data_IF_018714392357
#
_entry.id   IF_018714392357
#
_cell.length_a   1.000
_cell.length_b   1.000
_cell.length_c   1.000
_cell.angle_alpha   90.00
_cell.angle_beta   90.00
_cell.angle_gamma   90.00
#
_symmetry.space_group_name_H-M   'P 1'
#
loop_
_entity.id
_entity.type
_entity.pdbx_description
1 polymer ?
#
# COMPACT_ATOMS: atom_id res chain seq x y z
N UNK A 1 -11.37 4.41 14.62
CA UNK A 1 -12.26 3.77 15.59
C UNK A 1 -11.58 3.12 15.85
N UNK A 2 -11.44 2.99 17.40
CA UNK A 2 -11.08 1.34 17.63
C UNK A 2 -11.73 0.37 17.86
N UNK A 3 -10.68 -1.22 17.14
CA UNK A 3 -11.60 -2.49 16.85
C UNK A 3 -10.66 -3.14 17.87
N UNK A 4 -10.89 -3.41 19.35
CA UNK A 4 -9.79 -4.17 19.96
C UNK A 4 -10.59 -4.24 21.11
N UNK A 5 -10.26 -5.34 22.29
CA UNK A 5 -10.63 -5.48 23.33
C UNK A 5 -10.01 -4.35 24.43
N UNK A 6 -11.29 -3.71 24.89
CA UNK A 6 -10.77 -2.47 26.07
C UNK A 6 -9.70 -3.38 26.62
N UNK A 7 -8.03 -1.95 26.68
CA UNK A 7 -7.40 -2.54 27.68
C UNK A 7 -5.88 -3.17 27.23
N UNK A 8 -6.40 -3.85 25.87
CA UNK A 8 -4.81 -4.55 25.37
C UNK A 8 -4.46 -2.88 24.47
N UNK A 9 -3.01 -2.57 24.37
CA UNK A 9 -2.53 -1.48 23.19
C UNK A 9 -2.58 -1.84 22.08
N UNK A 10 -3.14 -1.00 20.62
CA UNK A 10 -3.52 -1.38 19.43
C UNK A 10 -1.95 -1.75 18.84
N UNK A 11 -1.49 -2.78 17.68
CA UNK A 11 -0.66 -3.38 17.37
C UNK A 11 -0.31 -2.68 16.05
N UNK A 12 -1.11 -2.24 15.43
CA UNK A 12 -1.51 -1.76 14.37
C UNK A 12 -1.54 -0.54 14.25
N UNK A 13 -1.03 0.50 13.82
CA UNK A 13 -1.96 1.46 12.69
C UNK A 13 -1.83 1.46 11.85
N UNK A 14 -3.60 2.16 10.98
CA UNK A 14 -3.71 2.22 9.77
C UNK A 14 -3.50 3.50 9.84
N UNK A 15 -2.72 4.05 8.85
CA UNK A 15 -2.91 5.86 8.14
C UNK A 15 -3.69 5.67 7.13
N UNK A 16 -4.92 6.12 7.07
CA UNK A 16 -5.99 6.17 6.02
C UNK A 16 -5.38 7.67 5.55
N UNK A 17 -4.74 7.21 4.03
CA UNK A 17 -4.85 8.47 3.21
C UNK A 17 -5.73 8.68 1.70
N UNK A 18 -6.41 7.83 2.10
CA UNK A 18 -8.08 8.47 1.68
C UNK A 18 -8.59 9.82 1.25
N UNK A 19 -9.20 10.46 0.27
CA UNK A 19 -9.05 11.94 0.36
C UNK A 19 -10.96 11.36 0.25
N UNK A 20 -11.44 10.58 -0.77
CA UNK A 20 -12.64 10.50 -0.80
C UNK A 20 -13.35 9.27 -0.13
N UNK A 21 -13.89 8.84 1.10
CA UNK A 21 -14.24 7.85 1.46
C UNK A 21 -15.56 7.34 1.06
N UNK A 22 -16.22 8.10 -0.02
CA UNK A 22 -17.28 7.69 -1.21
C UNK A 22 -16.71 7.10 -1.84
N UNK A 23 -15.15 6.80 -2.64
CA UNK A 23 -14.78 6.36 -3.64
C UNK A 23 -14.25 4.64 -3.09
N UNK A 24 -12.93 5.21 -1.68
CA UNK A 24 -12.20 4.34 -1.65
C UNK A 24 -11.81 4.14 0.10
N UNK A 25 -12.39 3.05 0.62
CA UNK A 25 -12.57 3.23 2.54
C UNK A 25 -11.44 1.86 2.40
N UNK A 26 -9.77 2.43 2.79
CA UNK A 26 -8.62 1.44 2.96
C UNK A 26 -9.12 0.78 4.07
N UNK A 27 -9.20 1.59 5.45
CA UNK A 27 -9.67 0.82 7.01
C UNK A 27 -10.10 -0.09 6.94
N UNK A 28 -11.33 -0.41 5.91
CA UNK A 28 -11.99 -1.18 5.58
C UNK A 28 -12.02 -2.41 4.87
N UNK A 29 -10.91 -2.09 4.18
CA UNK A 29 -10.22 -3.24 3.30
C UNK A 29 -9.38 -3.44 3.92
N UNK A 30 -8.02 -2.98 4.25
CA UNK A 30 -7.44 -3.69 5.32
C UNK A 30 -8.11 -4.75 6.97
N UNK A 31 -8.45 -3.53 7.61
CA UNK A 31 -8.92 -4.40 9.10
C UNK A 31 -9.53 -5.72 8.95
N UNK A 32 -10.16 -5.94 7.84
CA UNK A 32 -10.94 -7.24 7.67
C UNK A 32 -10.13 -8.75 7.55
N UNK A 33 -8.65 -8.51 7.74
CA UNK A 33 -7.78 -9.29 7.45
C UNK A 33 -6.53 -8.98 9.13
N UNK A 34 -6.93 -8.20 9.45
CA UNK A 34 -6.45 -8.38 10.87
C UNK A 34 -6.58 -8.83 12.16
N UNK A 35 -5.72 -9.88 12.59
CA UNK A 35 -6.33 -10.41 13.60
C UNK A 35 -5.80 -9.74 14.96
N UNK A 36 -4.96 -8.87 15.15
CA UNK A 36 -4.55 -8.23 16.01
C UNK A 36 -5.42 -6.78 16.42
N UNK A 37 -5.35 -6.17 17.97
CA UNK A 37 -5.67 -5.04 17.56
C UNK A 37 -5.30 -3.88 17.42
N UNK A 38 -6.14 -3.05 16.44
CA UNK A 38 -5.58 -1.72 15.57
C UNK A 38 -6.25 -1.07 15.59
N UNK A 39 -5.52 0.69 15.79
CA UNK A 39 -6.29 2.41 15.44
C UNK A 39 -6.18 2.46 14.15
N UNK A 40 -6.90 3.63 13.40
CA UNK A 40 -6.91 4.15 12.49
C UNK A 40 -6.75 5.38 12.38
N UNK A 41 -6.12 6.00 11.81
CA UNK A 41 -5.68 7.73 11.92
C UNK A 41 -5.64 8.23 10.32
N UNK A 42 -6.30 9.19 10.30
CA UNK A 42 -6.79 10.03 8.79
C UNK A 42 -5.91 11.22 8.36
N UNK A 43 -4.92 11.12 7.94
CA UNK A 43 -3.91 11.67 7.26
C UNK A 43 -4.17 13.31 6.87
N UNK A 44 -5.71 13.44 6.40
CA UNK A 44 -5.68 15.01 5.90
C UNK A 44 -6.44 15.34 7.35
N UNK A 45 -6.54 14.78 7.97
CA UNK A 45 -7.14 15.47 9.54
C UNK A 45 -6.35 16.17 10.05
N UNK A 46 -5.11 15.39 9.67
CA UNK A 46 -3.58 15.45 10.27
C UNK A 46 -3.01 14.94 11.66
N UNK A 47 -4.09 13.95 11.93
CA UNK A 47 -3.66 12.89 12.83
C UNK A 47 -3.35 11.74 12.46
N UNK A 48 -2.18 11.73 13.50
CA UNK A 48 -1.17 11.08 13.21
C UNK A 48 -1.22 9.70 14.26
N UNK A 49 -0.57 8.32 14.02
CA UNK A 49 0.17 7.40 15.20
C UNK A 49 1.73 8.07 15.56
N UNK A 50 1.54 8.65 17.26
CA UNK A 50 2.78 8.15 17.59
C UNK A 50 3.90 6.55 17.06
N UNK A 51 4.81 6.43 16.34
CA UNK A 51 5.78 5.01 16.03
C UNK A 51 5.72 4.32 17.47
N UNK A 52 5.92 4.77 18.31
CA UNK A 52 6.25 4.56 19.26
C UNK A 52 5.60 3.42 20.29
N UNK A 53 4.27 4.11 19.93
CA UNK A 53 3.01 3.55 20.41
C UNK A 53 2.80 1.80 19.72
N UNK A 54 3.13 1.66 18.76
CA UNK A 54 2.78 0.71 17.80
C UNK A 54 3.76 -0.54 17.65
N UNK A 55 3.46 -1.63 17.20
CA UNK A 55 4.61 -2.94 16.26
C UNK A 55 4.65 -2.50 14.78
N UNK A 56 3.73 -2.12 14.24
CA UNK A 56 3.08 -2.36 12.87
C UNK A 56 2.63 -1.04 12.13
N UNK A 57 3.08 -0.32 11.45
CA UNK A 57 2.13 0.81 10.63
C UNK A 57 1.90 0.36 9.45
N UNK A 58 0.01 0.61 8.71
CA UNK A 58 -0.06 0.17 6.96
C UNK A 58 -0.01 1.94 6.96
N UNK A 59 0.45 1.99 5.79
CA UNK A 59 0.19 3.36 4.74
C UNK A 59 -0.64 2.56 4.05
N UNK A 60 -1.96 3.85 3.37
CA UNK A 60 -2.62 3.06 2.45
C UNK A 60 -2.84 3.91 1.71
N UNK A 61 -3.59 3.48 0.62
CA UNK A 61 -3.71 3.87 -1.07
C UNK A 61 -4.04 5.32 -0.90
N UNK A 62 -4.15 6.32 -1.41
CA UNK A 62 -4.62 7.56 -1.99
C UNK A 62 -5.42 7.71 -3.48
N UNK A 63 -6.43 8.44 -3.60
CA UNK A 63 -6.79 9.00 -4.85
C UNK A 63 -5.88 10.21 -4.93
N UNK A 64 -5.30 10.77 -4.30
CA UNK A 64 -4.27 11.75 -4.64
C UNK A 64 -3.10 11.38 -5.22
N UNK A 65 -2.38 12.23 -5.96
CA UNK A 65 -0.99 11.99 -6.36
C UNK A 65 0.05 12.36 -5.46
N UNK A 66 0.71 11.66 -4.96
CA UNK A 66 2.07 11.58 -3.89
C UNK A 66 2.61 13.46 -4.64
N UNK A 67 2.86 13.48 -5.43
CA UNK A 67 3.67 14.65 -6.24
C UNK A 67 3.17 16.11 -6.07
N UNK A 68 1.79 15.96 -6.08
CA UNK A 68 1.09 17.22 -5.27
C UNK A 68 1.33 17.73 -4.57
N UNK A 69 2.18 16.56 -3.21
CA UNK A 69 2.63 17.84 -1.96
C UNK A 69 1.67 17.84 -1.24
N UNK A 70 0.54 17.85 -0.52
CA UNK A 70 -0.45 17.51 -0.09
C UNK A 70 0.34 18.33 1.49
N UNK A 71 0.00 18.63 2.49
CA UNK A 71 0.66 19.26 3.28
C UNK A 71 0.91 17.84 4.34
N UNK A 72 0.02 16.82 4.39
CA UNK A 72 0.56 15.51 5.23
C UNK A 72 1.53 15.04 4.69
N UNK A 73 1.84 15.30 3.41
CA UNK A 73 3.33 14.10 2.53
C UNK A 73 4.51 14.27 3.21
N UNK A 74 5.14 15.49 3.86
CA UNK A 74 5.77 16.04 4.87
C UNK A 74 6.17 15.20 5.76
N UNK A 75 4.97 14.93 6.90
CA UNK A 75 4.88 14.99 8.33
C UNK A 75 4.66 13.30 8.02
N UNK A 76 3.88 12.41 6.93
CA UNK A 76 3.70 11.21 6.87
C UNK A 76 5.19 10.92 6.75
N UNK A 77 5.66 11.01 6.09
CA UNK A 77 7.34 10.57 5.74
C UNK A 77 8.26 11.07 7.04
N UNK A 78 8.31 12.11 7.45
CA UNK A 78 9.07 12.23 8.88
C UNK A 78 8.75 11.10 9.85
N UNK A 79 7.18 10.66 9.77
CA UNK A 79 6.80 9.28 10.40
C UNK A 79 7.19 8.01 10.16
N UNK A 80 6.97 8.15 8.77
CA UNK A 80 8.01 7.02 8.09
C UNK A 80 9.60 6.61 8.72
N UNK A 81 10.05 7.60 8.86
CA UNK A 81 11.64 7.55 8.89
C UNK A 81 11.84 7.51 10.48
N UNK A 82 11.02 7.84 11.50
CA UNK A 82 10.98 7.70 12.84
C UNK A 82 10.78 6.27 12.90
N UNK A 83 9.49 5.37 12.26
CA UNK A 83 9.72 4.02 12.41
C UNK A 83 10.13 3.43 12.23
N UNK A 84 10.47 3.11 10.77
CA UNK A 84 12.11 2.57 10.36
C UNK A 84 13.27 3.11 11.13
N UNK A 85 13.74 3.80 11.89
CA UNK A 85 14.65 4.02 12.08
C UNK A 85 14.30 3.46 13.91
N UNK A 86 13.05 3.31 13.98
CA UNK A 86 12.53 2.61 15.89
C UNK A 86 12.65 0.75 15.65
N UNK A 87 12.83 0.51 14.30
CA UNK A 87 12.37 -0.62 13.27
C UNK A 87 10.85 -1.40 13.80
N UNK A 88 9.93 -0.16 13.86
CA UNK A 88 8.47 -0.80 13.32
C UNK A 88 8.39 -1.21 12.13
N UNK A 89 7.81 -2.25 12.11
CA UNK A 89 7.23 -2.69 10.33
C UNK A 89 6.26 -2.11 9.91
N UNK A 90 6.40 -1.80 9.04
CA UNK A 90 5.93 -0.50 7.74
C UNK A 90 5.53 -1.29 6.73
N UNK A 91 4.03 -1.63 5.85
CA UNK A 91 3.43 -1.77 5.15
C UNK A 91 3.12 -0.76 4.12
N UNK A 92 3.37 -0.38 3.00
CA UNK A 92 2.89 0.80 2.02
C UNK A 92 2.31 -0.06 0.87
N UNK A 93 1.01 0.61 0.56
CA UNK A 93 0.40 0.07 -0.86
C UNK A 93 -0.02 1.24 -1.47
N UNK A 94 0.25 1.12 -2.74
CA UNK A 94 -0.10 2.15 -4.18
C UNK A 94 0.47 3.42 -3.15
N UNK A 95 -0.43 4.40 -2.89
CA UNK A 95 0.23 6.03 -3.06
C UNK A 95 1.34 5.55 -1.54
N UNK A 96 1.39 4.86 -0.34
CA UNK A 96 1.99 4.65 1.14
C UNK A 96 2.86 4.03 0.22
N UNK A 97 2.90 3.16 -0.74
CA UNK A 97 4.10 2.21 -1.65
C UNK A 97 4.68 3.60 -1.86
N UNK A 98 4.42 4.84 -2.47
CA UNK A 98 5.08 5.98 -3.12
C UNK A 98 5.97 6.56 -2.06
N UNK A 99 5.24 6.54 -1.25
CA UNK A 99 5.96 7.58 0.47
C UNK A 99 6.91 6.53 0.60
N UNK A 100 6.81 5.97 0.81
CA UNK A 100 7.80 4.72 1.49
C UNK A 100 9.44 5.24 0.59
N UNK A 101 9.05 5.09 -0.87
CA UNK A 101 10.16 5.50 -1.51
C UNK A 101 10.50 6.81 -1.40
N UNK A 102 9.75 7.67 -1.12
CA UNK A 102 9.40 9.16 -1.53
C UNK A 102 10.46 9.59 0.26
N UNK A 103 9.80 9.04 1.54
CA UNK A 103 10.58 9.44 2.25
C UNK A 103 12.01 8.45 2.89
N UNK A 104 12.53 7.34 1.94
CA UNK A 104 13.26 6.63 2.40
C UNK A 104 14.65 6.60 1.47
N UNK A 105 14.56 6.80 0.04
CA UNK A 105 15.03 6.77 -1.55
C UNK A 105 15.25 8.32 -1.57
N UNK A 106 13.91 9.39 -2.19
CA UNK A 106 13.82 10.22 -2.05
C UNK A 106 12.77 10.47 -3.23
N UNK A 107 12.85 11.86 -3.03
CA UNK A 107 11.17 12.30 -4.07
C UNK A 107 11.83 12.00 -5.60
N UNK A 108 13.13 12.27 -6.59
CA UNK A 108 13.64 11.61 -7.55
C UNK A 108 12.93 10.73 -8.14
N UNK A 109 12.38 9.50 -6.59
CA UNK A 109 12.34 7.64 -7.09
C UNK A 109 10.76 7.90 -7.57
N UNK A 110 9.98 8.88 -7.45
CA UNK A 110 8.97 8.51 -7.56
C UNK A 110 8.43 9.52 -8.82
N UNK A 111 7.67 8.92 -9.29
CA UNK A 111 7.46 9.89 -10.88
C UNK A 111 5.82 9.46 -11.75
N UNK A 112 5.33 10.21 -12.16
CA UNK A 112 3.70 9.96 -12.96
C UNK A 112 4.17 8.85 -13.83
N UNK A 113 3.53 7.94 -14.16
CA UNK A 113 3.55 6.70 -15.18
C UNK A 113 3.29 7.32 -16.39
N UNK A 114 4.32 6.54 -17.59
CA UNK A 114 4.21 6.75 -19.04
C UNK A 114 2.94 6.18 -18.93
N UNK A 115 2.17 5.23 -18.28
CA UNK A 115 1.00 4.15 -18.93
C UNK A 115 0.41 3.60 -17.58
N UNK A 116 -0.79 4.07 -17.14
CA UNK A 116 -1.59 4.06 -15.76
C UNK A 116 -1.93 2.41 -15.91
N UNK A 117 -1.55 2.02 -14.66
CA UNK A 117 -1.85 0.54 -14.64
C UNK A 117 -3.03 0.38 -13.67
N UNK A 118 -4.47 0.33 -14.27
CA UNK A 118 -5.73 -0.39 -14.08
C UNK A 118 -6.63 -1.82 -14.04
N UNK A 119 -6.96 -2.57 -13.05
CA UNK A 119 -7.58 -3.25 -12.91
C UNK A 119 -6.85 -4.44 -12.39
N UNK A 120 -6.93 -5.76 -12.83
CA UNK A 120 -6.40 -7.22 -12.03
C UNK A 120 -5.06 -7.15 -13.05
N UNK A 121 -3.96 -6.69 -12.37
CA UNK A 121 -2.44 -7.12 -13.12
C UNK A 121 -1.89 -8.05 -13.26
N UNK A 122 -1.29 -8.53 -13.96
CA UNK A 122 -0.42 -9.88 -13.32
C UNK A 122 1.25 -9.06 -13.59
N UNK A 123 1.50 -9.50 -11.96
CA UNK A 123 2.67 -8.56 -11.40
C UNK A 123 4.10 -9.91 -11.54
N UNK A 124 5.20 -9.96 -11.85
CA UNK A 124 6.31 -10.90 -12.38
C UNK A 124 7.35 -10.50 -10.90
N UNK A 125 6.85 -11.92 -10.54
CA UNK A 125 8.17 -12.58 -9.37
C UNK A 125 9.32 -13.48 -9.64
N UNK A 126 10.03 -12.41 -9.98
CA UNK A 126 11.34 -13.40 -10.89
C UNK A 126 11.84 -14.52 -9.55
N UNK A 127 11.83 -13.98 -8.72
CA UNK A 127 12.63 -15.11 -7.07
C UNK A 127 11.47 -15.08 -6.26
N UNK A 128 11.29 -16.53 -5.75
CA UNK A 128 10.43 -16.35 -4.24
C UNK A 128 10.33 -15.93 -3.41
N UNK A 129 9.91 -15.21 -2.44
CA UNK A 129 9.76 -14.38 -1.64
C UNK A 129 8.71 -14.57 -0.78
N UNK A 130 9.07 -14.10 0.93
CA UNK A 130 8.64 -14.43 2.19
C UNK A 130 6.71 -13.86 1.77
N UNK A 131 7.25 -12.16 1.24
CA UNK A 131 5.89 -11.71 0.93
C UNK A 131 4.99 -11.94 -0.35
N UNK A 132 5.24 -12.29 -1.51
CA UNK A 132 4.68 -12.40 -2.18
C UNK A 132 4.19 -14.21 -2.97
N UNK A 133 5.49 -14.91 -2.41
CA UNK A 133 5.33 -16.72 -2.43
C UNK A 133 6.31 -16.78 -3.26
N UNK A 134 5.97 -17.67 -4.42
CA UNK A 134 6.62 -18.73 -5.27
C UNK A 134 7.45 -17.56 -6.26
N UNK A 135 8.07 -17.59 -7.04
CA UNK A 135 8.28 -16.73 -8.97
C UNK A 135 6.76 -17.60 -9.60
N UNK A 136 6.40 -16.37 -10.22
CA UNK A 136 5.42 -16.73 -10.81
C UNK A 136 4.92 -15.37 -11.39
N UNK A 137 3.50 -14.99 -12.09
CA UNK A 137 2.39 -14.05 -12.17
C UNK A 137 1.09 -14.28 -10.95
N UNK A 138 1.74 -13.85 -10.31
CA UNK A 138 0.16 -13.45 -9.15
C UNK A 138 -0.48 -12.13 -10.00
N UNK A 139 -1.83 -12.42 -10.02
CA UNK A 139 -2.66 -11.41 -9.87
C UNK A 139 -2.71 -10.15 -8.96
N UNK A 140 -2.48 -9.11 -9.07
CA UNK A 140 -3.09 -7.81 -8.10
C UNK A 140 -3.79 -6.47 -8.56
N UNK A 141 -4.98 -6.30 -7.99
CA UNK A 141 -5.71 -5.11 -8.28
C UNK A 141 -5.09 -4.03 -8.28
N UNK A 142 -4.68 -3.34 -9.40
CA UNK A 142 -4.03 -1.91 -9.27
C UNK A 142 -4.76 -1.10 -9.71
N UNK A 143 -4.86 0.52 -8.99
CA UNK A 143 -5.29 1.43 -9.74
C UNK A 143 -4.16 2.85 -9.66
N UNK A 144 -3.44 3.12 -10.57
CA UNK A 144 -1.70 3.80 -10.14
C UNK A 144 -1.81 5.23 -11.48
N UNK A 145 -1.19 6.01 -11.14
CA UNK A 145 -0.89 7.17 -12.30
C UNK A 145 0.63 7.39 -11.57
N UNK A 146 0.61 7.32 -10.72
CA UNK A 146 2.50 7.73 -9.78
C UNK A 146 3.01 6.14 -9.96
N UNK A 147 4.05 5.79 -9.98
CA UNK A 147 4.75 4.89 -9.87
C UNK A 147 6.74 4.93 -9.12
N UNK A 148 6.61 4.08 -8.65
CA UNK A 148 8.39 4.20 -8.56
C UNK A 148 9.63 3.82 -9.20
N UNK A 149 10.35 4.39 -9.26
CA UNK A 149 11.41 3.83 -10.32
C UNK A 149 13.09 3.78 -9.65
N UNK A 150 14.03 3.49 -9.77
CA UNK A 150 15.14 3.63 -10.02
C UNK A 150 15.82 3.42 -8.37
N UNK A 151 15.51 2.21 -7.72
CA UNK A 151 15.73 2.27 -6.67
C UNK A 151 17.26 2.38 -5.71
N UNK A 152 17.77 2.83 -5.24
CA UNK A 152 18.84 2.36 -5.13
C UNK A 152 19.05 0.58 -3.51
N UNK A 153 19.76 0.85 -3.53
CA UNK A 153 20.47 -0.18 -2.58
C UNK A 153 20.68 0.60 -1.33
N UNK A 154 19.49 -0.15 -0.35
CA UNK A 154 19.37 -1.26 0.51
C UNK A 154 17.80 -1.88 -0.09
N UNK A 155 17.04 -0.79 -0.89
CA UNK A 155 15.99 -1.38 -1.34
C UNK A 155 16.39 -2.89 -2.76
N UNK A 156 15.27 -3.83 -2.37
CA UNK A 156 15.68 -4.94 -3.33
C UNK A 156 14.20 -4.86 -3.24
N UNK A 157 13.78 -4.99 -5.26
CA UNK A 157 12.78 -5.60 -6.03
C UNK A 157 12.10 -7.05 -6.16
N UNK A 158 10.88 -7.33 -5.43
CA UNK A 158 10.35 -8.24 -5.08
C UNK A 158 9.20 -8.55 -6.46
N UNK A 159 8.79 -7.65 -7.05
CA UNK A 159 7.73 -7.60 -8.07
C UNK A 159 8.14 -6.45 -9.39
N UNK A 160 8.02 -6.87 -10.23
CA UNK A 160 7.67 -5.87 -11.54
C UNK A 160 6.65 -6.19 -12.52
N UNK A 161 6.38 -4.96 -13.90
CA UNK A 161 5.71 -5.26 -14.82
C UNK A 161 6.52 -4.28 -15.76
N UNK A 162 5.82 -4.63 -17.36
CA UNK A 162 6.73 -4.25 -17.51
C UNK A 162 6.55 -2.54 -17.74
N UNK A 163 5.36 -2.28 -17.64
CA UNK A 163 4.94 -0.68 -17.13
C UNK A 163 5.73 0.09 -16.10
N UNK A 164 5.44 -0.37 -15.15
CA UNK A 164 6.10 -0.52 -13.37
C UNK A 164 7.04 -1.58 -13.39
N UNK A 165 8.75 -0.81 -13.27
CA UNK A 165 9.55 -1.90 -12.95
C UNK A 165 9.55 -2.00 -11.38
N UNK A 166 8.69 -1.20 -10.53
CA UNK A 166 8.69 -1.86 -9.07
C UNK A 166 7.34 -1.83 -8.54
N UNK A 167 6.93 -2.93 -8.73
CA UNK A 167 5.48 -3.53 -8.46
C UNK A 167 5.65 -3.93 -6.68
N UNK A 168 6.52 -4.25 -6.05
CA UNK A 168 6.80 -4.39 -5.10
C UNK A 168 8.37 -4.71 -4.82
N UNK A 169 8.45 -4.07 -3.07
CA UNK A 169 10.11 -3.95 -2.86
C UNK A 169 10.30 -4.35 -1.84
N UNK A 170 10.97 -4.76 -0.79
CA UNK A 170 11.54 -4.45 0.76
C UNK A 170 12.77 -3.57 0.98
N UNK A 171 13.15 -3.45 2.20
CA UNK A 171 13.85 -2.83 2.87
C UNK A 171 14.92 -3.73 3.56
N UNK A 172 15.93 -3.95 2.39
CA UNK A 172 17.34 -4.88 3.48
C UNK A 172 17.28 -4.80 4.85
N UNK A 173 17.33 -5.86 5.67
CA UNK A 173 17.84 -4.95 6.96
C UNK A 173 16.83 -4.46 7.74
N UNK A 174 15.24 -4.31 7.53
CA UNK A 174 14.59 -3.65 8.07
C UNK A 174 13.02 -4.25 7.56
N UNK A 175 12.09 -4.45 8.67
CA UNK A 175 10.69 -4.69 8.13
C UNK A 175 9.59 -3.94 7.31
N UNK A 176 10.41 -3.64 6.52
CA UNK A 176 9.46 -2.34 5.49
C UNK A 176 9.33 -2.79 3.79
N UNK A 177 7.76 -2.73 3.94
CA UNK A 177 7.43 -3.68 2.50
C UNK A 177 6.95 -2.64 1.82
N UNK A 178 6.78 -2.22 0.61
CA UNK A 178 6.26 -1.39 -0.40
C UNK A 178 5.57 -2.52 -1.56
N UNK A 179 3.98 -2.25 -1.81
CA UNK A 179 3.04 -2.88 -2.92
C UNK A 179 2.71 -1.89 -3.67
N UNK A 180 2.70 -1.77 -5.22
CA UNK A 180 1.74 -0.49 -5.83
C UNK A 180 0.52 -0.82 -6.32
N UNK A 181 -0.02 -2.13 -6.15
CA UNK A 181 -1.30 -2.17 -6.23
C UNK A 181 -2.24 -2.78 -4.48
N UNK A 182 -3.14 -2.97 -4.84
CA UNK A 182 -4.17 -3.21 -3.68
C UNK A 182 -4.68 -4.66 -3.39
N UNK A 183 -3.60 -5.26 -2.72
CA UNK A 183 -4.07 -6.61 -2.29
C UNK A 183 -5.01 -6.66 -1.40
N UNK A 184 -5.32 -5.68 -0.60
CA UNK A 184 -6.52 -5.61 0.28
C UNK A 184 -7.84 -5.55 -0.22
N UNK A 185 -7.95 -5.12 -1.82
CA UNK A 185 -9.06 -4.86 -2.35
C UNK A 185 -9.47 -5.91 -3.04
N UNK A 186 -11.01 -7.10 -2.65
CA UNK A 186 -11.23 -7.89 -2.63
C UNK A 186 -12.15 -7.54 -4.00
N UNK A 187 -12.80 -8.68 -5.25
CA UNK A 187 -13.22 -8.37 -6.49
C UNK A 187 -14.29 -7.77 -6.33
N UNK A 188 -15.72 -7.79 -5.29
CA UNK A 188 -16.78 -6.93 -5.69
C UNK A 188 -15.87 -5.69 -4.98
N UNK A 189 -15.52 -5.14 -4.40
CA UNK A 189 -14.93 -4.29 -3.96
C UNK A 189 -14.42 -3.62 -5.04
N UNK A 190 -13.58 -4.49 -6.33
CA UNK A 190 -12.82 -3.63 -6.87
C UNK A 190 -13.23 -3.33 -8.07
N UNK A 191 -14.75 -4.06 -8.34
CA UNK A 191 -16.00 -3.22 -9.71
C UNK A 191 -16.24 -2.34 -9.06
N UNK A 192 -16.79 -2.21 -8.01
CA UNK A 192 -17.24 -0.82 -7.37
C UNK A 192 -16.41 0.10 -7.17
N UNK A 193 -14.89 0.08 -6.88
CA UNK A 193 -14.34 0.98 -7.04
C UNK A 193 -13.93 1.89 -8.46
N UNK A 194 -13.81 0.72 -9.52
CA UNK A 194 -13.81 0.81 -10.92
C UNK A 194 -14.86 2.24 -11.30
N UNK A 195 -16.03 1.20 -10.88
CA UNK A 195 -17.38 1.88 -11.28
C UNK A 195 -17.12 3.54 -10.40
N UNK A 196 -17.63 3.29 -9.23
CA UNK A 196 -17.40 4.80 -8.72
C UNK A 196 -16.27 5.87 -9.45
N UNK A 197 -15.52 5.46 -9.96
CA UNK A 197 -14.56 6.45 -10.86
C UNK A 197 -15.00 6.72 -11.84
N UNK A 198 -15.56 5.83 -12.63
CA UNK A 198 -16.32 6.09 -13.93
C UNK A 198 -17.21 7.48 -13.82
N UNK A 199 -18.03 6.73 -13.00
CA UNK A 199 -18.72 7.55 -12.47
C UNK A 199 -18.95 8.78 -12.21
N UNK A 200 -17.73 9.15 -11.41
CA UNK A 200 -17.10 10.38 -11.19
C UNK A 200 -16.41 11.16 -11.93
N UNK A 201 -15.95 10.47 -13.25
CA UNK A 201 -15.34 11.07 -14.28
C UNK A 201 -13.94 11.21 -13.92
N UNK A 202 -13.30 10.28 -13.11
CA UNK A 202 -11.74 10.55 -12.88
C UNK A 202 -10.72 10.03 -14.22
N UNK A 203 -9.68 11.01 -13.71
CA UNK A 203 -8.68 10.84 -15.24
C UNK A 203 -8.73 9.23 -15.89
N UNK A 204 -8.73 9.12 -17.50
CA UNK A 204 -8.46 8.04 -17.72
C UNK A 204 -9.47 7.22 -18.03
N UNK A 205 -10.67 7.63 -18.21
CA UNK A 205 -12.06 6.62 -17.88
C UNK A 205 -11.77 6.05 -19.10
N UNK A 206 -11.10 5.94 -20.16
CA UNK A 206 -10.82 4.23 -21.46
C UNK A 206 -10.20 3.42 -20.19
N UNK A 207 -9.25 3.80 -19.82
CA UNK A 207 -8.80 2.50 -18.60
C UNK A 207 -9.72 1.53 -17.76
N UNK A 208 -10.35 2.63 -17.24
CA UNK A 208 -11.04 2.19 -16.19
C UNK A 208 -11.95 1.78 -17.25
N UNK A 209 -13.11 1.65 -18.24
CA UNK A 209 -13.63 1.11 -19.28
C UNK A 209 -13.25 -0.32 -19.40
N UNK A 210 -12.49 -0.50 -19.77
CA UNK A 210 -11.35 -1.40 -20.46
C UNK A 210 -11.01 -2.68 -19.07
N UNK A 211 -10.66 -1.80 -18.16
CA UNK A 211 -10.27 -2.91 -16.77
C UNK A 211 -11.64 -3.30 -16.06
N UNK A 212 -13.12 -2.59 -16.07
CA UNK A 212 -14.42 -3.33 -15.98
C UNK A 212 -15.25 -4.65 -17.25
N UNK A 213 -14.29 -4.54 -18.12
CA UNK A 213 -14.58 -5.29 -19.45
C UNK A 213 -13.55 -6.96 -19.55
N UNK A 214 -12.72 -6.68 -18.23
CA UNK A 214 -11.95 -7.64 -17.83
C UNK A 214 -12.17 -8.51 -16.70
N UNK A 215 -11.92 -10.00 -16.79
CA UNK A 215 -12.48 -10.76 -15.75
C UNK A 215 -11.43 -10.78 -14.66
N UNK A 216 -12.11 -10.47 -13.30
CA UNK A 216 -11.34 -10.19 -12.70
C UNK A 216 -10.24 -11.61 -11.92
N UNK A 217 -9.12 -11.68 -11.24
CA UNK A 217 -8.40 -12.55 -11.69
C UNK A 217 -7.80 -12.33 -10.18
N UNK A 218 -8.04 -12.26 -8.75
CA UNK A 218 -7.21 -12.79 -7.53
C UNK A 218 -7.05 -13.95 -7.22
N UNK A 219 -5.33 -13.18 -6.96
CA UNK A 219 -4.68 -14.52 -6.63
C UNK A 219 -4.80 -14.68 -5.15
N UNK A 220 -5.02 -13.99 -4.25
CA UNK A 220 -5.11 -14.34 -3.07
C UNK A 220 -3.87 -13.68 -2.27
N UNK A 221 -3.26 -12.82 -2.59
CA UNK A 221 -1.97 -12.81 -1.94
C UNK A 221 -2.03 -12.09 -0.51
N UNK A 222 -3.15 -11.33 -0.86
CA UNK A 222 -3.47 -10.55 1.13
C UNK A 222 -3.12 -11.49 2.28
N UNK A 223 -3.86 -12.80 1.89
CA UNK A 223 -3.63 -13.79 3.23
C UNK A 223 -1.41 -13.78 3.51
N UNK A 224 -1.08 -14.00 2.75
CA UNK A 224 0.30 -14.21 2.79
C UNK A 224 0.84 -12.73 3.19
N UNK A 225 0.64 -11.51 3.11
CA UNK A 225 1.18 -10.53 3.16
C UNK A 225 0.82 -9.99 4.37
N UNK A 226 -0.44 -10.23 5.04
CA UNK A 226 -0.35 -9.71 6.22
C UNK A 226 -0.19 -10.51 7.16
N UNK A 227 0.19 -12.17 6.82
CA UNK A 227 0.63 -12.80 7.84
C UNK A 227 2.80 -12.53 8.23
N UNK A 228 3.02 -12.54 6.82
CA UNK A 228 4.24 -11.93 6.70
C UNK A 228 4.57 -10.63 7.80
N UNK A 229 4.17 -9.58 7.30
CA UNK A 229 4.07 -8.44 8.02
C UNK A 229 3.66 -8.46 9.69
N UNK A 230 2.71 -9.17 9.70
CA UNK A 230 2.17 -9.18 11.42
C UNK A 230 3.33 -10.37 12.79
N UNK A 231 3.92 -11.56 11.44
CA UNK A 231 5.48 -11.99 12.23
C UNK A 231 6.40 -11.46 12.27
N UNK A 232 6.55 -10.43 11.34
CA UNK A 232 7.98 -9.53 11.16
C UNK A 232 8.13 -8.56 12.80
N UNK A 233 6.78 -7.82 13.08
CA UNK A 233 7.03 -7.55 14.40
C UNK A 233 7.09 -8.01 15.69
N UNK A 234 6.59 -9.33 15.91
CA UNK A 234 6.86 -10.02 16.99
C UNK A 234 8.57 -10.77 17.49
N UNK A 235 9.40 -10.06 16.72
CA UNK A 235 10.70 -10.15 17.30
C UNK A 235 11.24 -9.32 18.34
N UNK A 236 10.27 -8.54 18.81
CA UNK A 236 10.67 -7.74 20.14
C UNK A 236 10.10 -8.78 21.18
N UNK A 237 10.70 -9.38 21.61
CA UNK A 237 10.07 -10.46 23.02
C UNK A 237 11.25 -10.48 23.79
#
# INVERSE_FOLDING_TARGET
MRAGKPGAPAAVAIIDNSIDPGVYRPVEHWSRHLTVPWDAFVARDGRFPDPADYSHIILTGSEASILERDAWVDVEAGIVREAVAADVAVLGSCWGHQLLAFALAGESHVRRCERPEIGWVPIRVDKENDLLGPAGTPYMFSVHYDEVRDLPAPFEILASTDACPVQAFRLRGKPVWGLQGHPEVDIPSSLRFLQDLVDRGFKGRGFLLEALRQPPRDSGLILRIVRTFLEAGRLRG
#
